data_IF_180562379786
#
_entry.id   IF_180562379786
#
_cell.length_a   1.000
_cell.length_b   1.000
_cell.length_c   1.000
_cell.angle_alpha   90.00
_cell.angle_beta   90.00
_cell.angle_gamma   90.00
#
_symmetry.space_group_name_H-M   'P 1'
#
loop_
_entity.id
_entity.type
_entity.pdbx_description
1 polymer ?
#
# COMPACT_ATOMS: atom_id res chain seq x y z
N UNK A 1 0.16 -20.26 18.69
CA UNK A 1 1.15 -18.90 18.53
C UNK A 1 0.34 -17.70 18.69
N UNK A 2 0.48 -16.93 20.21
CA UNK A 2 -0.18 -15.84 19.88
C UNK A 2 -0.70 -15.01 18.62
N UNK A 3 -1.61 -14.42 18.93
CA UNK A 3 -1.83 -13.42 17.78
C UNK A 3 -0.89 -12.39 17.67
N UNK A 4 -0.99 -11.98 15.97
CA UNK A 4 -0.23 -10.70 16.02
C UNK A 4 -0.79 -9.75 16.27
N UNK A 5 -0.48 -8.25 16.30
CA UNK A 5 -1.64 -7.01 16.12
C UNK A 5 -0.63 -6.06 15.35
N UNK A 6 -1.20 -5.51 14.81
CA UNK A 6 -0.76 -4.01 14.07
C UNK A 6 -1.18 -2.98 15.35
N UNK A 7 -0.18 -1.74 15.16
CA UNK A 7 -1.52 -0.80 15.87
C UNK A 7 -1.53 0.16 14.58
N UNK A 8 -2.80 0.37 14.45
CA UNK A 8 -3.67 1.11 13.66
C UNK A 8 -4.39 2.43 14.17
N UNK A 9 -3.98 3.44 14.14
CA UNK A 9 -4.79 4.79 14.71
C UNK A 9 -6.57 4.78 14.37
N UNK A 10 -6.71 4.49 13.21
CA UNK A 10 -7.85 4.52 12.60
C UNK A 10 -8.45 3.09 12.85
N UNK A 11 -8.30 2.13 13.38
CA UNK A 11 -8.83 1.08 14.02
C UNK A 11 -8.00 0.23 15.02
N UNK A 12 -7.84 0.71 16.16
CA UNK A 12 -7.42 0.37 17.55
C UNK A 12 -7.77 -0.70 18.04
N UNK A 13 -8.78 -1.14 17.92
CA UNK A 13 -9.17 -2.75 18.48
C UNK A 13 -9.55 -3.99 17.11
N UNK A 14 -8.29 -3.74 15.91
CA UNK A 14 -7.76 -4.74 15.27
C UNK A 14 -7.89 -6.27 15.53
N UNK A 15 -8.50 -7.37 15.32
CA UNK A 15 -8.39 -8.40 15.92
C UNK A 15 -7.12 -9.38 15.57
N UNK A 16 -6.62 -9.91 17.03
CA UNK A 16 -5.44 -10.27 16.47
C UNK A 16 -5.33 -11.27 15.06
N UNK A 17 -4.52 -11.70 14.46
CA UNK A 17 -4.23 -12.27 12.98
C UNK A 17 -2.94 -13.13 13.21
N UNK A 18 -2.83 -14.61 12.35
CA UNK A 18 -1.84 -15.52 12.21
C UNK A 18 -0.57 -14.92 11.81
N UNK A 19 0.32 -16.09 11.73
CA UNK A 19 1.90 -15.33 10.84
C UNK A 19 1.74 -15.34 9.84
N UNK A 20 0.80 -16.28 8.85
CA UNK A 20 0.45 -16.73 7.49
C UNK A 20 -0.36 -15.40 7.76
N UNK A 21 -1.33 -14.80 7.58
CA UNK A 21 -1.87 -13.50 7.27
C UNK A 21 -0.75 -12.42 7.21
N UNK A 22 -0.07 -12.27 8.59
CA UNK A 22 0.72 -11.03 8.27
C UNK A 22 1.89 -11.39 6.97
N UNK A 23 2.20 -12.29 7.06
CA UNK A 23 3.12 -12.70 5.56
C UNK A 23 2.37 -12.41 4.48
N UNK A 24 1.15 -12.40 4.46
CA UNK A 24 0.73 -11.90 3.36
C UNK A 24 0.44 -10.47 3.31
N UNK A 25 -0.15 -10.04 4.42
CA UNK A 25 0.04 -8.23 4.69
C UNK A 25 1.33 -7.68 4.10
N UNK A 26 2.05 -8.53 4.61
CA UNK A 26 3.66 -7.66 3.91
C UNK A 26 3.80 -8.26 2.38
N UNK A 27 3.25 -9.12 1.99
CA UNK A 27 3.17 -9.52 0.37
C UNK A 27 2.42 -8.19 -0.30
N UNK A 28 1.58 -7.73 0.03
CA UNK A 28 0.63 -6.69 -0.43
C UNK A 28 1.08 -5.42 -0.44
N UNK A 29 2.37 -5.48 0.56
CA UNK A 29 2.60 -3.59 0.60
C UNK A 29 2.13 -3.34 1.88
N UNK A 30 0.80 -3.58 2.97
CA UNK A 30 0.01 -2.91 3.51
C UNK A 30 0.53 -3.14 5.06
N UNK A 31 1.72 -3.73 5.35
CA UNK A 31 2.76 -3.38 6.27
C UNK A 31 4.21 -3.02 6.10
N UNK A 32 4.41 -1.96 6.87
CA UNK A 32 5.81 -1.37 6.12
C UNK A 32 6.54 -1.51 7.33
N UNK A 33 7.93 -0.89 6.84
CA UNK A 33 9.22 -1.12 8.15
C UNK A 33 8.84 -0.35 9.12
N UNK A 34 8.13 0.21 9.11
CA UNK A 34 8.19 1.49 10.26
C UNK A 34 6.34 1.62 10.62
N UNK A 35 5.89 0.39 10.56
CA UNK A 35 4.69 -0.24 11.17
C UNK A 35 5.11 -0.67 12.38
N UNK A 36 4.11 -0.09 13.34
CA UNK A 36 4.74 -0.40 14.85
C UNK A 36 3.40 -1.98 14.95
N UNK A 37 4.19 -3.12 15.29
CA UNK A 37 3.54 -4.55 15.61
C UNK A 37 3.73 -5.38 16.78
N UNK A 38 2.53 -6.31 17.31
CA UNK A 38 2.88 -6.92 18.86
C UNK A 38 3.05 -8.16 18.36
N UNK A 39 3.55 -9.36 19.09
CA UNK A 39 3.50 -10.62 18.56
C UNK A 39 3.93 -11.49 19.49
N UNK A 40 4.20 -12.85 19.28
CA UNK A 40 5.32 -13.79 20.51
C UNK A 40 6.71 -13.82 20.34
N UNK A 41 7.54 -13.11 18.76
CA UNK A 41 8.52 -13.10 18.84
C UNK A 41 9.06 -11.70 19.17
N UNK A 42 7.68 -10.79 19.57
CA UNK A 42 8.01 -9.33 20.23
C UNK A 42 8.19 -9.44 22.08
N UNK A 43 7.88 -10.91 22.19
CA UNK A 43 7.98 -10.76 23.79
C UNK A 43 6.27 -9.82 24.30
N UNK A 44 5.56 -10.01 23.39
CA UNK A 44 4.49 -9.46 23.35
C UNK A 44 4.43 -7.99 24.02
N UNK A 45 5.55 -7.06 23.39
CA UNK A 45 5.95 -5.68 23.55
C UNK A 45 5.49 -5.35 22.10
N UNK A 46 5.45 -3.77 21.65
CA UNK A 46 5.06 -3.40 20.37
C UNK A 46 6.69 -2.64 20.37
N UNK A 47 7.07 -3.29 18.75
CA UNK A 47 7.88 -2.78 18.41
C UNK A 47 7.63 -2.48 16.73
N UNK A 48 8.82 -1.74 15.81
CA UNK A 48 8.42 -1.31 14.35
C UNK A 48 9.00 -3.19 13.80
N UNK A 49 8.17 -2.97 13.19
CA UNK A 49 8.20 -3.97 11.78
C UNK A 49 9.48 -4.59 11.10
N UNK A 50 10.37 -3.78 11.18
CA UNK A 50 11.46 -4.10 10.47
C UNK A 50 12.55 -4.16 11.97
N UNK A 51 12.39 -4.12 13.26
CA UNK A 51 13.21 -4.70 13.96
C UNK A 51 12.68 -6.33 14.94
N UNK A 52 11.81 -6.97 14.16
CA UNK A 52 10.81 -7.68 14.76
C UNK A 52 11.87 -9.32 14.24
N UNK A 53 12.18 -10.19 15.37
CA UNK A 53 12.83 -11.24 14.43
C UNK A 53 11.37 -11.85 13.91
N UNK A 54 11.99 -12.27 12.81
CA UNK A 54 11.31 -13.52 11.96
C UNK A 54 10.06 -12.61 11.32
N UNK A 55 10.31 -10.97 10.89
CA UNK A 55 8.97 -10.40 10.24
C UNK A 55 10.05 -9.27 9.87
N UNK A 56 11.29 -8.64 9.87
CA UNK A 56 11.89 -8.29 9.32
C UNK A 56 12.73 -8.45 7.95
N UNK A 57 12.53 -9.76 7.90
CA UNK A 57 13.62 -10.30 6.79
C UNK A 57 12.52 -10.68 5.63
N UNK A 58 11.01 -10.63 5.88
CA UNK A 58 10.13 -10.73 4.95
C UNK A 58 9.54 -9.11 4.04
N UNK A 59 10.30 -7.95 5.26
CA UNK A 59 10.12 -6.34 4.77
C UNK A 59 11.95 -5.88 3.82
N UNK A 60 13.19 -7.35 3.94
CA UNK A 60 13.83 -7.38 3.30
C UNK A 60 14.93 -6.83 4.04
N UNK A 61 14.82 -7.03 5.58
CA UNK A 61 16.14 -6.64 6.32
C UNK A 61 16.30 -7.11 7.37
N UNK A 62 17.81 -7.85 7.99
CA UNK A 62 17.66 -8.42 9.54
C UNK A 62 17.98 -7.37 10.33
N UNK A 63 16.85 -7.90 11.51
CA UNK A 63 16.54 -7.59 12.45
C UNK A 63 17.52 -6.70 13.60
N UNK A 64 18.22 -7.80 13.37
CA UNK A 64 19.84 -7.57 14.12
C UNK A 64 20.85 -6.14 13.73
N UNK A 65 21.42 -6.78 11.83
CA UNK A 65 22.39 -5.77 11.53
C UNK A 65 21.99 -4.98 10.52
N UNK A 66 20.63 -4.75 10.14
CA UNK A 66 20.37 -4.39 9.11
C UNK A 66 20.41 -4.34 7.63
N UNK A 67 21.19 -5.29 7.53
CA UNK A 67 22.00 -5.81 6.02
C UNK A 67 20.51 -6.43 5.04
N UNK A 68 20.63 -5.87 4.11
CA UNK A 68 19.67 -7.18 2.81
C UNK A 68 19.40 -7.96 3.46
N UNK A 69 18.24 -8.92 2.91
CA UNK A 69 17.69 -10.46 3.53
C UNK A 69 16.92 -10.71 2.91
N UNK A 70 16.57 -11.85 2.14
CA UNK A 70 15.75 -12.41 1.33
C UNK A 70 14.51 -12.95 2.28
N UNK A 71 12.99 -12.89 1.90
CA UNK A 71 12.06 -13.27 2.73
C UNK A 71 12.37 -14.69 2.66
N UNK A 72 13.24 -15.68 2.02
CA UNK A 72 13.57 -17.27 2.10
C UNK A 72 14.34 -17.55 2.91
N UNK A 73 15.52 -16.56 3.43
CA UNK A 73 16.51 -16.84 3.87
C UNK A 73 16.65 -17.35 5.42
N UNK A 74 16.70 -18.90 5.67
CA UNK A 74 16.61 -18.92 7.25
C UNK A 74 17.21 -18.22 8.33
N UNK A 75 18.40 -17.50 7.97
CA UNK A 75 19.21 -16.69 8.81
C UNK A 75 20.08 -15.47 8.04
N UNK A 76 20.47 -14.63 8.48
CA UNK A 76 20.97 -13.41 8.09
C UNK A 76 22.65 -13.79 7.19
N UNK A 77 23.18 -13.65 6.56
CA UNK A 77 24.08 -13.73 5.69
C UNK A 77 25.10 -12.80 6.40
N UNK A 78 25.11 -11.72 7.01
CA UNK A 78 25.92 -10.69 7.20
C UNK A 78 26.43 -10.85 8.86
N UNK A 79 25.22 -11.33 9.67
CA UNK A 79 25.58 -11.73 10.97
C UNK A 79 24.96 -12.90 11.67
N UNK A 80 24.71 -14.37 11.30
CA UNK A 80 24.15 -15.26 11.58
C UNK A 80 22.80 -15.19 12.01
N UNK A 81 22.19 -14.00 12.71
CA UNK A 81 20.67 -13.92 13.15
C UNK A 81 19.19 -15.34 12.89
N UNK A 82 19.00 -15.61 13.01
CA UNK A 82 17.94 -16.54 13.01
C UNK A 82 17.01 -15.54 12.24
N UNK A 83 16.58 -16.40 11.63
CA UNK A 83 14.95 -15.49 10.96
C UNK A 83 13.59 -16.42 11.18
N UNK A 84 14.10 -17.74 11.40
CA UNK A 84 13.11 -18.65 12.00
C UNK A 84 12.39 -18.10 13.67
N UNK A 85 10.78 -18.35 13.39
CA UNK A 85 9.89 -18.18 14.70
C UNK A 85 9.50 -18.85 15.36
N UNK A 86 10.28 -18.64 16.68
CA UNK A 86 9.45 -20.39 17.48
C UNK A 86 8.12 -20.16 17.99
N UNK A 87 7.89 -21.22 17.17
CA UNK A 87 6.50 -21.93 16.81
C UNK A 87 6.01 -22.40 18.16
N UNK A 88 6.53 -21.32 19.38
CA UNK A 88 6.02 -21.59 21.18
C UNK A 88 4.83 -20.76 21.17
N UNK A 89 3.44 -21.97 21.37
CA UNK A 89 2.18 -21.55 21.64
C UNK A 89 2.14 -21.24 22.77
N UNK A 90 3.02 -22.55 23.59
CA UNK A 90 2.51 -22.28 25.04
C UNK A 90 2.98 -21.40 25.92
N UNK A 91 3.90 -20.55 25.56
CA UNK A 91 4.62 -19.60 26.80
C UNK A 91 4.27 -18.33 26.25
N UNK A 92 3.40 -17.35 24.32
CA UNK A 92 3.43 -16.64 24.00
C UNK A 92 4.79 -15.65 23.94
N UNK A 93 5.92 -16.71 23.91
CA UNK A 93 7.17 -15.11 24.12
C UNK A 93 7.19 -14.85 25.53
N UNK A 94 6.45 -15.22 26.87
CA UNK A 94 6.54 -14.82 27.91
C UNK A 94 8.07 -15.91 28.03
N UNK A 95 9.16 -15.71 29.05
CA UNK A 95 9.96 -16.47 29.68
C UNK A 95 9.30 -17.56 30.55
N UNK A 96 9.88 -18.86 30.86
CA UNK A 96 9.22 -20.14 31.42
C UNK A 96 8.29 -19.05 33.27
N UNK A 97 7.54 -19.86 33.52
CA UNK A 97 7.00 -19.36 34.65
C UNK A 97 8.05 -20.06 35.87
N UNK A 98 8.75 -19.13 36.34
CA UNK A 98 9.25 -19.75 37.21
C UNK A 98 8.83 -19.38 38.65
N UNK A 99 8.43 -20.54 39.53
CA UNK A 99 8.29 -20.38 40.73
C UNK A 99 9.10 -19.04 41.52
N UNK A 100 8.27 -18.70 42.27
CA UNK A 100 8.94 -17.46 43.13
C UNK A 100 8.89 -18.69 44.88
N UNK A 101 10.32 -17.93 45.30
CA UNK A 101 10.46 -18.50 46.66
C UNK A 101 9.02 -18.13 47.78
N UNK A 102 8.35 -19.16 48.45
CA UNK A 102 7.15 -18.92 49.03
C UNK A 102 6.41 -19.42 48.71
N UNK A 103 6.10 -19.98 47.25
CA UNK A 103 4.83 -20.46 46.39
C UNK A 103 5.06 -22.12 45.98
N UNK A 104 6.39 -22.63 46.21
CA UNK A 104 6.42 -24.18 46.63
C UNK A 104 7.70 -24.13 47.40
N UNK A 105 7.56 -25.52 47.82
CA UNK A 105 8.96 -26.16 48.81
C UNK A 105 9.85 -25.70 47.77
N UNK A 106 11.09 -25.58 48.87
CA UNK A 106 13.03 -24.98 48.31
C UNK A 106 13.25 -26.17 47.13
N UNK A 107 12.99 -27.70 47.74
CA UNK A 107 13.26 -28.39 46.52
C UNK A 107 12.98 -28.99 45.24
N UNK A 108 11.11 -28.00 44.99
CA UNK A 108 10.64 -28.08 44.43
C UNK A 108 11.43 -26.73 43.47
N UNK A 109 11.48 -25.54 44.17
CA UNK A 109 12.03 -24.59 43.75
C UNK A 109 13.23 -24.65 42.92
N UNK A 110 13.92 -25.53 43.48
CA UNK A 110 15.66 -26.17 43.26
C UNK A 110 15.35 -26.63 41.89
N UNK A 111 14.36 -27.66 42.01
CA UNK A 111 14.20 -28.96 40.61
C UNK A 111 13.62 -28.01 39.60
N UNK A 112 12.84 -26.83 39.59
CA UNK A 112 11.98 -26.14 38.68
C UNK A 112 13.25 -25.16 37.97
N UNK A 113 14.09 -25.03 39.06
CA UNK A 113 15.31 -24.09 39.00
C UNK A 113 16.39 -24.86 37.89
N UNK A 114 16.85 -26.06 37.98
CA UNK A 114 17.65 -26.86 37.31
C UNK A 114 17.24 -27.58 36.04
N UNK A 115 15.93 -27.87 35.82
CA UNK A 115 15.36 -27.93 34.45
C UNK A 115 15.74 -27.07 33.52
N UNK A 116 16.30 -27.90 32.74
CA UNK A 116 17.55 -27.36 31.76
C UNK A 116 16.84 -26.26 31.17
N UNK A 117 17.19 -24.90 31.14
CA UNK A 117 16.87 -23.90 30.47
C UNK A 117 17.36 -24.38 28.82
N UNK A 118 16.16 -24.43 28.07
CA UNK A 118 16.34 -24.55 26.66
C UNK A 118 17.59 -23.42 26.19
N UNK A 119 18.94 -24.01 25.65
CA UNK A 119 20.08 -23.11 25.77
C UNK A 119 19.82 -22.71 24.21
N UNK A 120 19.24 -21.21 23.92
CA UNK A 120 19.28 -20.29 23.21
C UNK A 120 20.59 -20.30 22.74
N UNK A 121 20.85 -20.50 21.88
CA UNK A 121 21.75 -20.76 20.65
C UNK A 121 23.02 -19.53 21.06
N UNK A 122 24.00 -20.31 22.16
CA UNK A 122 24.75 -18.90 22.39
C UNK A 122 25.23 -18.19 21.46
N UNK A 123 24.88 -17.05 20.82
CA UNK A 123 25.22 -16.61 19.99
C UNK A 123 26.74 -16.80 20.00
N UNK A 124 27.59 -17.35 18.81
CA UNK A 124 28.59 -17.74 18.63
C UNK A 124 29.37 -16.63 19.66
N UNK A 125 30.64 -17.03 20.31
CA UNK A 125 31.29 -16.18 21.34
C UNK A 125 31.62 -15.12 19.65
N UNK A 126 31.32 -14.06 19.66
CA UNK A 126 31.24 -13.39 19.23
C UNK A 126 33.27 -12.81 19.41
N UNK A 127 33.66 -13.95 18.36
CA UNK A 127 35.42 -13.84 18.44
C UNK A 127 36.09 -12.87 17.62
N UNK A 128 36.18 -12.22 19.06
CA UNK A 128 36.55 -10.85 19.25
C UNK A 128 37.00 -10.20 17.74
N UNK A 129 36.37 -9.34 17.26
CA UNK A 129 36.70 -9.04 15.67
C UNK A 129 37.77 -7.73 15.84
N UNK A 130 38.85 -8.12 16.81
CA UNK A 130 39.81 -6.97 16.83
C UNK A 130 40.60 -6.78 15.77
N UNK A 131 40.29 -6.24 15.13
CA UNK A 131 40.69 -5.73 13.68
C UNK A 131 39.75 -4.94 12.46
N UNK A 132 38.74 -4.66 12.50
CA UNK A 132 37.91 -4.36 11.99
C UNK A 132 38.15 -2.98 11.68
N UNK A 133 38.28 -2.66 10.57
CA UNK A 133 39.03 -0.67 10.59
C UNK A 133 38.03 -0.09 11.72
N UNK A 134 38.34 1.01 12.06
CA UNK A 134 37.28 1.82 12.94
C UNK A 134 36.67 2.53 12.34
N UNK A 135 35.87 2.23 11.28
CA UNK A 135 34.71 2.78 10.45
C UNK A 135 34.31 4.13 10.48
N UNK A 136 34.74 5.02 11.17
CA UNK A 136 34.26 5.90 11.82
C UNK A 136 33.09 5.99 11.57
N UNK A 137 32.41 6.08 13.01
CA UNK A 137 30.87 6.17 13.27
C UNK A 137 30.46 7.16 12.32
N UNK A 138 30.66 8.08 12.87
CA UNK A 138 30.16 9.73 11.90
C UNK A 138 30.59 9.73 10.38
N UNK A 139 31.69 9.08 9.71
CA UNK A 139 31.49 8.77 8.55
C UNK A 139 30.44 8.24 7.94
N UNK A 140 29.95 7.12 8.58
CA UNK A 140 28.94 6.23 8.51
C UNK A 140 27.49 6.40 8.44
N UNK A 141 27.30 7.71 9.72
CA UNK A 141 26.45 8.69 9.74
C UNK A 141 26.14 9.48 8.82
N UNK A 142 27.20 10.00 8.52
CA UNK A 142 26.99 11.39 7.26
C UNK A 142 26.96 10.85 5.99
N UNK A 143 27.21 9.57 5.67
CA UNK A 143 27.14 8.84 4.10
C UNK A 143 25.39 8.97 4.48
N UNK A 144 24.81 7.99 5.51
CA UNK A 144 23.40 7.63 5.13
C UNK A 144 22.54 8.83 4.99
N UNK A 145 22.89 9.95 5.84
CA UNK A 145 22.30 11.34 5.59
C UNK A 145 22.74 11.67 4.22
N UNK A 146 23.73 11.78 3.81
CA UNK A 146 24.08 11.84 2.58
C UNK A 146 23.02 11.67 1.25
N UNK A 147 22.90 9.95 1.43
CA UNK A 147 22.34 9.19 0.64
C UNK A 147 20.50 9.28 1.11
N UNK A 148 19.94 10.24 2.18
CA UNK A 148 18.79 10.24 2.08
C UNK A 148 18.72 11.40 1.80
N UNK A 149 19.41 12.70 1.59
CA UNK A 149 19.24 13.74 0.76
C UNK A 149 19.30 13.83 -0.41
N UNK A 150 20.03 12.56 -1.18
CA UNK A 150 20.01 12.55 -2.82
C UNK A 150 18.55 12.14 -3.19
N UNK A 151 18.27 10.82 -2.24
CA UNK A 151 16.90 10.19 -2.60
C UNK A 151 15.38 11.24 -2.71
N UNK A 152 15.78 12.47 -1.68
CA UNK A 152 14.73 13.30 -1.57
C UNK A 152 14.71 14.08 -2.98
N UNK A 153 15.82 14.18 -3.69
CA UNK A 153 16.23 15.42 -4.98
C UNK A 153 15.37 14.85 -5.71
N UNK A 154 15.95 13.55 -5.82
CA UNK A 154 15.07 12.38 -7.04
C UNK A 154 13.53 12.51 -6.93
N UNK A 155 13.27 12.09 -5.59
CA UNK A 155 12.15 12.49 -5.73
C UNK A 155 10.87 13.46 -6.23
N UNK A 156 11.82 14.89 -5.45
CA UNK A 156 11.11 15.87 -5.86
C UNK A 156 10.94 16.41 -7.56
N UNK A 157 12.09 15.51 -8.12
CA UNK A 157 11.82 16.06 -9.11
C UNK A 157 11.19 15.31 -10.22
N UNK A 158 11.00 14.19 -9.40
CA UNK A 158 9.85 13.48 -10.37
C UNK A 158 8.93 13.77 -10.17
N UNK A 159 7.98 14.34 -9.04
CA UNK A 159 6.70 15.10 -8.75
C UNK A 159 6.77 16.32 -9.98
N UNK A 160 7.85 16.97 -9.63
CA UNK A 160 7.54 18.44 -10.52
C UNK A 160 7.37 18.01 -12.03
N UNK A 161 8.10 17.18 -12.43
CA UNK A 161 8.12 16.25 -13.74
C UNK A 161 6.98 15.85 -14.21
N UNK A 162 6.46 14.99 -12.95
CA UNK A 162 4.94 14.48 -13.78
C UNK A 162 3.91 15.30 -13.88
N UNK A 163 3.63 16.52 -12.40
CA UNK A 163 2.74 17.66 -12.73
C UNK A 163 2.97 18.36 -13.95
N UNK A 164 3.90 18.62 -14.51
CA UNK A 164 4.35 19.27 -15.67
C UNK A 164 3.93 18.92 -16.89
N UNK A 165 4.29 17.21 -17.05
CA UNK A 165 3.24 16.88 -18.21
C UNK A 165 1.34 16.56 -18.10
N UNK A 166 1.22 16.30 -17.36
CA UNK A 166 -0.04 16.42 -16.76
C UNK A 166 -0.90 17.82 -17.17
N UNK A 167 -0.06 19.13 -16.84
CA UNK A 167 -0.58 20.41 -17.10
C UNK A 167 -0.47 20.46 -18.64
N UNK A 168 0.61 19.92 -19.72
CA UNK A 168 0.65 20.34 -20.85
C UNK A 168 -0.33 18.94 -21.31
N UNK A 169 -0.44 17.93 -21.11
CA UNK A 169 -1.60 17.35 -22.11
C UNK A 169 -2.65 18.21 -21.49
N UNK A 170 -3.12 18.05 -20.52
CA UNK A 170 -4.81 19.30 -20.18
C UNK A 170 -4.60 20.49 -21.42
N UNK A 171 -3.45 21.13 -21.45
CA UNK A 171 -3.39 22.33 -22.45
C UNK A 171 -3.45 21.86 -24.15
N UNK A 172 -2.80 20.66 -24.07
CA UNK A 172 -3.16 20.00 -25.89
C UNK A 172 -4.29 19.68 -26.13
N UNK A 173 -4.97 19.57 -24.92
CA UNK A 173 -6.34 18.52 -25.14
C UNK A 173 -7.52 19.60 -25.29
N UNK A 174 -7.48 20.59 -24.32
CA UNK A 174 -8.01 22.21 -24.73
C UNK A 174 -8.00 22.84 -25.98
N UNK A 175 -6.23 22.57 -26.39
CA UNK A 175 -6.08 23.52 -28.04
C UNK A 175 -6.68 22.72 -29.14
N UNK A 176 -6.77 21.18 -28.55
CA UNK A 176 -7.34 20.22 -29.95
C UNK A 176 -8.95 20.12 -29.89
N UNK A 177 -9.46 20.37 -28.66
CA UNK A 177 -11.08 20.93 -29.19
C UNK A 177 -11.30 22.46 -29.81
N UNK A 178 -10.32 23.01 -28.72
CA UNK A 178 -10.90 24.73 -30.00
C UNK A 178 -10.62 24.21 -31.20
N UNK A 179 -9.62 23.84 -31.75
CA UNK A 179 -9.49 23.25 -33.16
C UNK A 179 -10.31 23.06 -33.81
N UNK A 180 -10.96 21.42 -33.41
CA UNK A 180 -12.23 20.80 -33.87
C UNK A 180 -13.55 21.59 -33.63
N UNK A 181 -14.06 22.22 -33.00
CA UNK A 181 -14.90 23.44 -32.91
C UNK A 181 -15.03 24.22 -34.25
N UNK A 182 -13.76 25.03 -34.30
CA UNK A 182 -13.40 26.03 -35.29
C UNK A 182 -13.82 25.53 -36.78
N UNK A 183 -13.38 24.08 -37.24
CA UNK A 183 -13.91 23.69 -38.46
C UNK A 183 -15.53 22.23 -38.88
N UNK A 184 -15.94 22.62 -37.71
CA UNK A 184 -17.15 22.37 -37.83
C UNK A 184 -18.35 23.31 -38.07
N UNK A 185 -17.69 24.67 -38.12
CA UNK A 185 -18.66 25.71 -38.42
C UNK A 185 -18.14 26.38 -39.71
N UNK A 186 -17.40 26.14 -40.50
CA UNK A 186 -16.92 26.56 -42.17
C UNK A 186 -17.65 24.95 -42.87
N UNK A 187 -17.80 23.88 -42.44
CA UNK A 187 -18.65 23.10 -43.18
C UNK A 187 -19.77 22.90 -43.19
N UNK A 188 -20.44 23.57 -42.25
CA UNK A 188 -22.11 23.93 -42.23
C UNK A 188 -22.56 24.90 -43.20
N UNK A 189 -21.57 25.98 -43.52
CA UNK A 189 -21.91 26.83 -44.81
C UNK A 189 -22.70 26.52 -46.29
N UNK A 190 -22.38 25.15 -46.69
CA UNK A 190 -22.39 25.12 -48.43
C UNK A 190 -23.28 24.00 -48.20
N UNK A 191 -24.03 23.79 -47.11
CA UNK A 191 -25.29 22.43 -47.99
C UNK A 191 -26.85 23.36 -48.19
N UNK A 192 -26.92 23.19 -49.24
CA UNK A 192 -27.93 24.22 -49.49
C UNK A 192 -28.73 22.87 -49.68
N UNK A 193 -30.53 22.83 -49.35
CA UNK A 193 -31.16 22.00 -49.18
C UNK A 193 -31.75 21.69 -50.55
N UNK A 194 -31.72 20.34 -51.35
CA UNK A 194 -32.00 19.69 -52.17
C UNK A 194 -33.76 19.40 -51.53
N UNK A 195 -34.92 19.36 -51.91
CA UNK A 195 -35.82 18.80 -51.70
C UNK A 195 -36.03 17.26 -52.32
N UNK A 196 -37.02 16.38 -51.70
CA UNK A 196 -37.81 15.75 -52.39
C UNK A 196 -37.79 14.25 -51.32
N UNK A 197 -37.95 13.24 -51.51
CA UNK A 197 -38.59 12.08 -51.11
C UNK A 197 -39.13 11.31 -49.51
N UNK A 198 -40.13 11.88 -49.69
CA UNK A 198 -41.08 11.07 -48.48
C UNK A 198 -41.29 9.34 -48.59
N UNK A 199 -40.61 8.44 -48.14
CA UNK A 199 -41.09 7.47 -47.68
C UNK A 199 -41.91 6.98 -46.61
N UNK A 200 -43.13 6.31 -47.11
CA UNK A 200 -44.24 5.74 -45.91
C UNK A 200 -43.62 4.71 -45.18
N UNK A 201 -43.49 4.53 -43.59
CA UNK A 201 -43.79 3.36 -42.72
C UNK A 201 -44.91 2.98 -42.65
N UNK A 202 -44.73 1.63 -42.89
CA UNK A 202 -45.97 0.64 -42.82
C UNK A 202 -45.76 0.23 -41.31
N UNK A 203 -46.99 0.26 -40.85
CA UNK A 203 -47.45 -0.55 -39.39
C UNK A 203 -47.50 -1.73 -38.95
N UNK A 204 -46.78 -2.22 -37.85
CA UNK A 204 -47.12 -3.92 -38.02
C UNK A 204 -47.22 -4.14 -36.22
N UNK A 205 -48.33 -4.16 -36.10
CA UNK A 205 -48.77 -5.56 -34.62
C UNK A 205 -47.67 -6.32 -34.06
N UNK A 206 -47.96 -6.88 -32.98
CA UNK A 206 -49.02 -6.83 -31.84
C UNK A 206 -47.82 -7.65 -30.83
N UNK A 207 -49.11 -8.12 -29.41
CA UNK A 207 -48.25 -8.71 -28.35
C UNK A 207 -48.60 -9.83 -28.31
N UNK A 208 -47.28 -10.55 -27.63
CA UNK A 208 -47.45 -12.46 -27.23
C UNK A 208 -47.40 -11.89 -25.77
N UNK A 209 -47.80 -12.55 -25.33
CA UNK A 209 -48.26 -13.41 -23.72
C UNK A 209 -48.16 -14.99 -23.57
N UNK A 210 -47.51 -15.71 -23.20
CA UNK A 210 -47.83 -16.92 -22.98
C UNK A 210 -46.90 -17.41 -21.70
N UNK A 211 -47.56 -17.37 -20.65
CA UNK A 211 -47.08 -18.25 -19.56
C UNK A 211 -47.23 -19.16 -19.39
N UNK A 212 -47.66 -21.05 -18.80
CA UNK A 212 -46.59 -21.37 -17.87
C UNK A 212 -45.84 -22.28 -17.44
N UNK A 213 -45.34 -23.19 -16.78
CA UNK A 213 -44.94 -24.19 -15.62
C UNK A 213 -43.92 -24.88 -15.41
N UNK A 214 -43.44 -24.86 -14.53
CA UNK A 214 -43.13 -26.08 -13.49
C UNK A 214 -41.67 -26.68 -13.92
N UNK A 215 -40.76 -26.42 -12.60
CA UNK A 215 -40.28 -27.77 -12.35
C UNK A 215 -39.41 -27.17 -10.62
N UNK A 216 -39.99 -27.59 -9.68
CA UNK A 216 -39.27 -28.19 -8.66
C UNK A 216 -38.15 -28.73 -8.53
N UNK A 217 -37.52 -28.01 -7.30
CA UNK A 217 -35.95 -28.11 -7.17
C UNK A 217 -35.43 -27.58 -5.65
N UNK A 218 -35.97 -28.26 -4.37
CA UNK A 218 -34.91 -28.09 -3.52
C UNK A 218 -33.95 -28.32 -3.08
N UNK A 219 -33.18 -27.48 -3.08
CA UNK A 219 -32.19 -27.40 -1.96
C UNK A 219 -30.81 -26.46 -1.92
N UNK A 220 -31.03 -26.09 -0.28
CA UNK A 220 -29.11 -25.72 0.38
C UNK A 220 -28.38 -24.16 0.07
N UNK A 221 -29.28 -22.95 0.80
CA UNK A 221 -28.01 -22.52 1.57
C UNK A 221 -27.07 -21.58 0.86
N UNK A 222 -27.34 -20.35 0.36
CA UNK A 222 -25.57 -19.62 0.33
C UNK A 222 -26.06 -18.17 0.74
N UNK A 223 -25.63 -17.83 2.18
CA UNK A 223 -25.70 -16.84 2.71
C UNK A 223 -24.55 -16.30 2.26
N UNK A 224 -24.28 -15.43 1.26
CA UNK A 224 -22.74 -14.40 1.12
C UNK A 224 -23.02 -13.26 0.27
N UNK A 225 -23.27 -12.06 0.81
CA UNK A 225 -23.62 -10.97 -0.34
C UNK A 225 -22.13 -10.28 -0.75
N UNK A 226 -21.61 -10.67 -1.70
CA UNK A 226 -20.39 -10.28 -2.29
C UNK A 226 -20.83 -8.25 -2.19
N UNK A 227 -20.10 -7.79 -1.15
CA UNK A 227 -20.13 -6.02 -1.23
C UNK A 227 -18.39 -6.49 -2.09
N UNK A 228 -18.87 -5.56 -3.05
CA UNK A 228 -17.89 -5.27 -3.94
C UNK A 228 -17.52 -3.62 -2.83
N UNK A 229 -16.24 -3.66 -2.84
CA UNK A 229 -15.33 -3.22 -1.76
C UNK A 229 -14.60 -2.37 -2.81
N UNK A 230 -14.90 -1.72 -3.70
CA UNK A 230 -13.66 -1.03 -4.40
C UNK A 230 -13.18 0.43 -3.87
N UNK A 231 -12.24 0.39 -3.10
CA UNK A 231 -10.94 1.11 -2.44
C UNK A 231 -9.94 0.64 -2.80
N UNK A 232 -9.86 1.04 -4.23
CA UNK A 232 -8.48 1.12 -4.83
C UNK A 232 -7.43 1.99 -4.62
N UNK A 233 -6.64 1.76 -3.60
CA UNK A 233 -5.29 2.47 -3.32
C UNK A 233 -4.54 2.50 -4.25
N UNK A 234 -4.08 3.74 -4.94
CA UNK A 234 -3.10 4.11 -5.77
C UNK A 234 -1.40 4.46 -4.95
N UNK A 235 -1.10 2.91 -4.54
CA UNK A 235 0.45 3.25 -4.41
C UNK A 235 1.13 2.36 -5.16
N UNK A 236 1.34 2.44 -6.22
CA UNK A 236 2.22 1.95 -7.43
C UNK A 236 2.46 2.72 -8.47
N UNK A 237 0.82 3.68 -8.73
CA UNK A 237 0.80 3.89 -10.31
C UNK A 237 2.04 5.05 -10.36
N UNK A 238 2.57 4.65 -11.09
CA UNK A 238 4.11 6.17 -11.65
C UNK A 238 3.38 7.30 -12.23
N UNK A 239 3.81 8.65 -12.26
CA UNK A 239 3.13 9.75 -12.24
C UNK A 239 3.30 9.54 -14.32
N UNK A 240 3.47 8.35 -14.61
CA UNK A 240 4.07 8.28 -16.10
C UNK A 240 2.66 7.44 -16.36
N UNK A 241 2.04 6.49 -15.94
CA UNK A 241 1.01 5.64 -15.95
C UNK A 241 -0.18 6.43 -15.93
N UNK A 242 -0.06 7.47 -15.30
CA UNK A 242 -1.08 8.14 -14.99
C UNK A 242 -1.32 9.37 -16.51
N UNK A 243 0.05 9.67 -16.79
CA UNK A 243 -0.27 10.35 -17.62
C UNK A 243 -0.70 9.75 -19.42
N UNK A 244 -0.12 8.66 -19.39
CA UNK A 244 -0.29 7.73 -20.43
C UNK A 244 -1.96 7.55 -20.26
N UNK A 245 -2.47 7.00 -19.41
CA UNK A 245 -3.96 7.10 -18.78
C UNK A 245 -4.84 7.94 -19.24
N UNK A 246 -4.34 9.63 -19.15
CA UNK A 246 -5.00 10.64 -19.34
C UNK A 246 -5.14 10.77 -20.79
N UNK A 247 -4.03 10.45 -21.44
CA UNK A 247 -4.25 10.66 -23.48
C UNK A 247 -4.85 9.62 -24.15
N UNK A 248 -5.37 8.52 -23.20
CA UNK A 248 -6.19 7.38 -23.49
C UNK A 248 -7.78 7.72 -23.14
N UNK A 249 -7.73 8.69 -22.26
CA UNK A 249 -8.92 8.53 -21.84
C UNK A 249 -10.47 8.82 -22.59
N UNK A 250 -11.26 8.39 -22.29
CA UNK A 250 -12.56 8.78 -23.20
C UNK A 250 -13.41 10.30 -22.33
N UNK A 251 -14.32 10.98 -23.38
CA UNK A 251 -14.40 11.73 -22.40
C UNK A 251 -15.35 11.40 -21.38
N UNK A 252 -16.14 10.47 -21.31
CA UNK A 252 -16.87 10.16 -20.32
C UNK A 252 -16.25 9.72 -18.45
N UNK A 253 -14.73 9.49 -19.14
CA UNK A 253 -14.28 8.91 -17.47
C UNK A 253 -13.68 10.96 -16.83
N UNK A 254 -13.64 11.86 -17.42
CA UNK A 254 -13.30 12.95 -17.18
C UNK A 254 -14.01 13.72 -15.73
N UNK A 255 -15.44 12.79 -15.08
CA UNK A 255 -15.23 13.09 -13.39
C UNK A 255 -14.81 12.52 -12.62
N UNK A 256 -14.02 10.92 -12.96
CA UNK A 256 -13.44 10.14 -11.95
C UNK A 256 -12.16 10.78 -11.68
N UNK A 257 -11.93 11.04 -13.49
CA UNK A 257 -10.39 11.60 -13.52
C UNK A 257 -10.43 12.80 -12.52
N UNK A 258 -11.08 14.05 -12.36
CA UNK A 258 -11.11 15.32 -11.20
C UNK A 258 -11.24 14.82 -10.62
N UNK A 259 -11.66 13.64 -9.77
CA UNK A 259 -11.97 13.30 -8.13
C UNK A 259 -10.67 12.51 -8.08
N UNK A 260 -10.24 11.81 -8.64
CA UNK A 260 -8.58 11.39 -8.47
C UNK A 260 -7.55 12.04 -8.17
N UNK A 261 -7.55 13.64 -9.35
CA UNK A 261 -6.76 14.77 -9.05
C UNK A 261 -7.37 15.38 -7.70
N UNK A 262 -7.90 15.05 -7.57
CA UNK A 262 -8.74 16.01 -5.95
C UNK A 262 -8.18 14.86 -5.18
N UNK A 263 -8.04 13.76 -4.70
CA UNK A 263 -7.56 12.59 -3.67
C UNK A 263 -5.82 12.93 -4.10
N UNK A 264 -5.00 12.86 -4.86
CA UNK A 264 -3.66 13.44 -5.41
C UNK A 264 -3.24 14.99 -4.65
N UNK A 265 -3.78 16.00 -4.66
CA UNK A 265 -3.88 17.10 -4.23
C UNK A 265 -3.89 17.05 -2.58
N UNK A 266 -4.99 16.44 -2.17
CA UNK A 266 -5.15 16.16 -0.57
C UNK A 266 -4.20 15.07 0.09
N UNK A 267 -3.47 14.98 -0.91
CA UNK A 267 -2.61 13.50 0.06
C UNK A 267 -1.48 14.15 -0.15
N UNK A 268 -0.71 15.46 -1.15
CA UNK A 268 0.31 16.17 -1.24
C UNK A 268 0.44 17.05 -0.09
N UNK A 269 -0.98 17.61 0.08
CA UNK A 269 -1.30 18.84 1.27
C UNK A 269 -0.69 18.13 2.47
N UNK A 270 -0.95 17.01 2.76
CA UNK A 270 -0.50 16.32 3.79
C UNK A 270 0.76 15.47 4.12
N UNK A 271 1.06 15.66 3.05
CA UNK A 271 2.76 14.90 3.13
C UNK A 271 3.89 15.73 3.35
N UNK A 272 3.73 17.27 2.67
CA UNK A 272 4.70 18.53 2.95
C UNK A 272 4.14 19.87 2.66
N UNK A 273 3.99 20.75 3.79
CA UNK A 273 3.72 21.68 3.59
C UNK A 273 4.73 23.00 3.06
N UNK A 274 5.70 22.40 2.36
CA UNK A 274 6.63 23.62 1.75
C UNK A 274 6.12 23.55 0.29
N UNK A 275 5.27 22.46 -0.38
CA UNK A 275 4.57 22.82 -1.47
C UNK A 275 2.98 23.50 -1.63
N UNK A 276 2.80 23.95 -0.47
CA UNK A 276 1.49 25.06 -0.44
C UNK A 276 1.34 25.72 -1.43
N UNK A 277 2.42 26.53 -2.07
CA UNK A 277 2.16 27.57 -3.52
C UNK A 277 2.16 26.61 -4.67
N UNK A 278 2.48 25.45 -4.95
CA UNK A 278 2.59 24.82 -5.97
C UNK A 278 0.94 23.96 -6.25
N UNK A 279 0.41 23.23 -4.60
CA UNK A 279 -0.72 22.77 -4.36
C UNK A 279 -1.98 23.58 -4.73
N UNK A 280 -1.82 25.44 -4.42
CA UNK A 280 -2.65 26.11 -4.72
C UNK A 280 -2.93 26.67 -5.83
N UNK A 281 -1.65 26.75 -6.48
CA UNK A 281 -1.90 26.92 -7.90
C UNK A 281 -2.82 25.74 -8.51
N UNK A 282 -2.54 23.66 -8.22
CA UNK A 282 -3.04 23.32 -8.62
C UNK A 282 -4.61 23.07 -8.56
N UNK A 283 -5.07 23.22 -7.04
CA UNK A 283 -6.46 23.88 -6.90
C UNK A 283 -7.11 24.84 -7.44
N UNK A 284 -6.41 25.99 -7.38
CA UNK A 284 -7.05 27.01 -8.59
C UNK A 284 -7.34 26.65 -10.27
N UNK A 285 -6.24 25.67 -11.14
CA UNK A 285 -6.41 25.38 -12.17
C UNK A 285 -7.81 24.05 -12.70
N UNK A 286 -7.96 23.56 -11.19
CA UNK A 286 -9.13 22.00 -11.33
C UNK A 286 -10.49 23.44 -11.08
N UNK A 287 -10.24 24.07 -10.07
CA UNK A 287 -11.42 24.56 -10.04
C UNK A 287 -11.65 25.77 -11.38
N UNK A 288 -10.85 26.44 -12.37
CA UNK A 288 -11.39 26.98 -13.72
C UNK A 288 -11.47 25.54 -14.10
N UNK A 289 -11.42 24.65 -14.69
CA UNK A 289 -11.68 23.51 -15.01
C UNK A 289 -13.22 23.08 -14.66
N UNK A 290 -13.50 23.06 -13.01
CA UNK A 290 -14.49 22.94 -12.93
C UNK A 290 -16.09 23.69 -13.46
N UNK A 291 -15.50 24.87 -13.38
CA UNK A 291 -16.29 26.50 -13.80
C UNK A 291 -16.89 26.13 -15.46
N UNK A 292 -15.60 25.56 -16.35
CA UNK A 292 -16.22 25.52 -17.62
C UNK A 292 -15.39 26.42 -18.22
N UNK A 293 -14.88 27.46 -17.37
CA UNK A 293 -13.66 28.74 -18.13
C UNK A 293 -13.12 27.83 -18.65
N UNK A 294 -13.04 28.35 -20.32
CA UNK A 294 -11.81 28.32 -21.34
C UNK A 294 -10.13 28.98 -20.37
N UNK A 295 -9.86 27.71 -20.18
CA UNK A 295 -8.39 27.96 -19.52
C UNK A 295 -7.13 28.71 -20.22
#
# INVERSE_FOLDING_TARGET
>A
MGPWFIRDETNPFLPGFSLATLRQLVRRGRIAPDTVIKGPSTRQFWSYARNVPGVAHLLGACHVCRAAAKPTDAQCTACGASFEIPDDREHLGLAPVHLLPGHADAAEVAAAASTERPRWPSNPPVAARNGGPEVDAEALIAARHRRRRANRRTTTAIVIVGVGFIGLAIALMVAQSAWRSGRSAEASAGSAPARDGLPKQPPNSKPTEETPSSETGTSAGQMGRTSADSSGVIAGVSPFDLAAGLLSANMDDLPNLIRDAESLVRSLENADPRLAGAIDAAKARLAAVRAGEKL
#
